data_IF_771386556449
#
_entry.id   IF_771386556449
#
_cell.length_a   1.000
_cell.length_b   1.000
_cell.length_c   1.000
_cell.angle_alpha   90.00
_cell.angle_beta   90.00
_cell.angle_gamma   90.00
#
_symmetry.space_group_name_H-M   'P 1'
#
loop_
_entity.id
_entity.type
_entity.pdbx_description
1 polymer ?
#
# COMPACT_ATOMS: atom_id res chain seq x y z
N UNK A 1 -6.35 -9.46 -2.98
CA UNK A 1 -5.38 -8.09 -2.20
C UNK A 1 -6.17 -7.49 -2.95
N UNK A 2 -6.96 -6.03 -1.75
CA UNK A 2 -7.82 -4.79 -2.24
C UNK A 2 -6.77 -3.73 -1.48
N UNK A 3 -6.46 -2.75 -2.60
CA UNK A 3 -5.58 -1.86 -2.39
C UNK A 3 -6.39 -0.45 -2.75
N UNK A 4 -6.96 0.54 -1.60
CA UNK A 4 -7.29 2.12 -1.77
C UNK A 4 -6.43 3.18 -1.07
N UNK A 5 -6.97 4.12 -1.96
CA UNK A 5 -6.43 5.29 -1.50
C UNK A 5 -7.46 6.58 -1.23
N UNK A 6 -7.17 7.77 -0.45
CA UNK A 6 -7.72 8.77 -0.79
C UNK A 6 -8.27 9.40 -1.77
N UNK A 7 -9.39 10.12 -1.41
CA UNK A 7 -10.27 10.56 -2.61
C UNK A 7 -9.74 11.73 -3.03
N UNK A 8 -9.03 12.44 -1.68
CA UNK A 8 -9.19 14.02 -1.38
C UNK A 8 -6.95 13.94 -1.57
N UNK A 9 -5.91 14.04 -2.04
CA UNK A 9 -4.80 13.85 -1.67
C UNK A 9 -4.47 15.37 -1.30
N UNK A 10 -3.42 15.43 -0.28
CA UNK A 10 -2.60 16.99 0.46
C UNK A 10 -2.70 17.77 -0.94
N UNK A 11 -3.13 19.22 -0.95
CA UNK A 11 -2.96 20.16 -1.56
C UNK A 11 -4.19 19.93 -3.04
N UNK A 12 -4.70 19.62 -2.73
CA UNK A 12 -6.55 19.59 -2.76
C UNK A 12 -7.19 19.46 -2.71
N UNK A 13 -7.33 20.14 -1.45
CA UNK A 13 -8.90 20.37 -0.14
C UNK A 13 -9.39 21.63 -1.06
N UNK A 14 -9.19 22.40 -1.63
CA UNK A 14 -10.13 23.56 -2.28
C UNK A 14 -11.52 22.32 -3.24
N UNK A 15 -10.66 21.37 -4.03
CA UNK A 15 -11.66 20.71 -4.56
C UNK A 15 -12.43 19.34 -3.67
N UNK A 16 -12.24 19.35 -2.13
CA UNK A 16 -12.39 18.13 -1.67
C UNK A 16 -14.01 17.88 -1.90
N UNK A 17 -14.97 19.02 -1.81
CA UNK A 17 -16.28 18.93 -1.78
C UNK A 17 -16.83 18.36 -3.22
N UNK A 18 -16.29 18.47 -3.97
CA UNK A 18 -16.85 17.81 -5.05
C UNK A 18 -16.11 16.73 -6.06
N UNK A 19 -15.11 16.55 -5.24
CA UNK A 19 -14.22 14.97 -5.41
C UNK A 19 -15.36 13.56 -4.25
N UNK A 20 -15.66 14.39 -3.39
CA UNK A 20 -16.31 13.29 -2.47
C UNK A 20 -18.02 12.86 -2.97
N UNK A 21 -18.34 14.10 -4.01
CA UNK A 21 -19.72 13.82 -4.87
C UNK A 21 -19.66 12.82 -5.69
N UNK A 22 -18.38 13.40 -6.39
CA UNK A 22 -17.71 12.16 -8.11
C UNK A 22 -17.66 10.83 -7.26
N UNK A 23 -17.03 10.68 -5.85
CA UNK A 23 -16.64 9.58 -5.74
C UNK A 23 -17.67 8.73 -4.40
N UNK A 24 -18.95 9.44 -4.32
CA UNK A 24 -19.60 8.58 -3.98
C UNK A 24 -20.01 6.77 -5.20
N UNK A 25 -20.20 5.80 -4.07
CA UNK A 25 -20.19 4.58 -4.67
C UNK A 25 -19.08 3.61 -4.81
N UNK A 26 -17.85 4.24 -4.71
CA UNK A 26 -16.77 4.03 -4.77
C UNK A 26 -15.92 3.57 -3.73
N UNK A 27 -16.78 3.35 -2.34
CA UNK A 27 -16.38 3.19 -1.33
C UNK A 27 -16.30 1.86 -1.13
N UNK A 28 -14.75 1.59 -0.37
CA UNK A 28 -14.33 0.24 0.14
C UNK A 28 -15.17 -0.18 1.58
N UNK A 29 -16.23 -0.98 1.21
CA UNK A 29 -17.14 -1.11 2.49
C UNK A 29 -17.32 -2.57 2.63
N UNK A 30 -18.02 -3.02 4.14
CA UNK A 30 -18.38 -4.18 4.02
C UNK A 30 -19.08 -5.53 2.68
N UNK A 31 -19.98 -4.42 2.19
CA UNK A 31 -20.86 -5.07 1.07
C UNK A 31 -19.80 -5.49 -0.39
N UNK A 32 -18.84 -4.74 -0.73
CA UNK A 32 -17.47 -4.76 -1.85
C UNK A 32 -16.72 -5.80 -1.15
N UNK A 33 -16.20 -5.76 0.01
CA UNK A 33 -15.38 -7.09 0.29
C UNK A 33 -16.17 -8.25 0.31
N UNK A 34 -17.34 -8.36 0.86
CA UNK A 34 -17.93 -9.61 0.58
C UNK A 34 -17.88 -10.44 -0.52
N UNK A 35 -17.90 -9.63 -1.46
CA UNK A 35 -17.55 -9.77 -2.87
C UNK A 35 -15.45 -11.09 -3.28
N UNK A 36 -15.10 -10.22 -2.17
CA UNK A 36 -13.74 -10.55 -2.24
C UNK A 36 -13.25 -12.35 -1.90
N UNK A 37 -12.19 -12.93 -2.13
CA UNK A 37 -11.78 -13.89 -1.46
C UNK A 37 -11.99 -13.94 0.03
N UNK A 38 -11.82 -14.81 0.58
CA UNK A 38 -11.92 -14.88 2.23
C UNK A 38 -10.33 -14.60 2.75
N UNK A 39 -9.70 -14.98 2.24
CA UNK A 39 -8.68 -14.83 2.48
C UNK A 39 -7.82 -13.36 1.78
N UNK A 40 -8.82 -12.33 1.56
CA UNK A 40 -7.84 -11.17 1.11
C UNK A 40 -7.28 -10.63 1.78
N UNK A 41 -6.41 -9.59 1.92
CA UNK A 41 -5.81 -9.01 2.29
C UNK A 41 -6.22 -7.25 1.59
N UNK A 42 -6.49 -6.07 2.73
CA UNK A 42 -6.82 -4.80 2.30
C UNK A 42 -5.07 -4.09 3.41
N UNK A 43 -5.07 -3.30 1.78
CA UNK A 43 -3.65 -2.10 2.16
C UNK A 43 -4.02 -0.64 2.04
N UNK A 44 -3.59 0.28 2.58
CA UNK A 44 -3.75 1.57 1.84
C UNK A 44 -2.41 2.37 2.42
N UNK A 45 -2.14 3.41 1.30
CA UNK A 45 -1.10 4.29 1.37
C UNK A 45 -0.93 5.29 2.85
N UNK A 46 -2.22 5.56 3.24
CA UNK A 46 -2.17 6.26 4.47
C UNK A 46 -1.58 7.67 4.19
N UNK A 47 -2.00 8.84 4.98
CA UNK A 47 -3.64 8.84 5.76
C UNK A 47 -4.49 8.44 5.12
N UNK A 48 -5.62 7.92 6.03
CA UNK A 48 -6.79 7.36 5.08
C UNK A 48 -8.27 7.94 6.26
N UNK A 49 -9.42 8.23 5.36
CA UNK A 49 -10.72 8.63 6.22
C UNK A 49 -11.87 7.94 6.07
N UNK A 50 -11.67 7.84 7.15
CA UNK A 50 -12.78 6.76 7.71
C UNK A 50 -14.09 7.21 7.66
N UNK A 51 -14.89 6.25 6.58
CA UNK A 51 -16.53 6.83 6.37
C UNK A 51 -16.23 7.23 4.89
N UNK A 52 -15.24 8.01 4.03
CA UNK A 52 -15.08 8.16 2.59
C UNK A 52 -14.46 7.12 1.45
N UNK A 53 -13.55 7.22 1.73
CA UNK A 53 -12.97 6.05 0.58
C UNK A 53 -13.09 4.14 1.30
N UNK A 54 -12.94 4.62 2.47
CA UNK A 54 -12.53 2.90 3.42
C UNK A 54 -13.46 2.97 4.74
N UNK A 55 -14.63 2.31 4.68
CA UNK A 55 -15.11 2.12 6.39
C UNK A 55 -14.29 1.68 7.34
N UNK A 56 -15.04 2.50 8.85
CA UNK A 56 -13.70 1.89 9.96
C UNK A 56 -13.79 0.34 9.91
N UNK A 57 -15.00 -0.32 9.47
CA UNK A 57 -14.86 -1.66 10.00
C UNK A 57 -13.99 -2.92 8.98
N UNK A 58 -13.42 -1.99 7.86
CA UNK A 58 -12.48 -2.78 6.63
C UNK A 58 -11.34 -2.43 7.08
N UNK A 59 -10.36 -1.23 7.44
CA UNK A 59 -9.66 -0.37 7.67
C UNK A 59 -8.95 -0.96 8.66
N UNK A 60 -10.26 -1.52 9.91
CA UNK A 60 -9.44 -1.71 11.09
C UNK A 60 -9.57 -2.95 11.05
N UNK A 61 -10.17 -3.71 10.83
CA UNK A 61 -11.12 -5.33 10.76
C UNK A 61 -9.69 -6.20 10.52
N UNK A 62 -10.22 -7.29 10.69
CA UNK A 62 -9.04 -8.19 10.70
C UNK A 62 -8.08 -8.66 9.59
N UNK A 63 -8.58 -8.36 8.21
CA UNK A 63 -8.14 -8.32 6.96
C UNK A 63 -7.52 -7.21 6.71
N UNK A 64 -6.86 -6.04 7.23
CA UNK A 64 -6.01 -5.06 7.22
C UNK A 64 -4.66 -5.08 7.56
N UNK A 65 -3.78 -4.48 6.80
CA UNK A 65 -2.56 -4.80 7.31
C UNK A 65 -2.09 -3.30 6.83
N UNK A 66 -2.46 -2.28 7.06
CA UNK A 66 -2.36 -0.87 6.85
C UNK A 66 -1.03 -0.37 7.12
N UNK A 67 -0.96 -0.92 8.88
CA UNK A 67 0.08 -0.75 9.92
C UNK A 67 1.62 -1.58 9.43
N UNK A 68 1.45 -2.62 9.39
CA UNK A 68 2.74 -3.59 8.97
C UNK A 68 2.91 -2.65 7.38
N UNK A 69 2.26 -2.17 6.58
CA UNK A 69 2.29 -1.53 5.07
C UNK A 69 3.34 -0.25 5.72
N UNK A 70 2.97 0.49 6.62
CA UNK A 70 3.25 1.52 6.82
C UNK A 70 4.57 1.56 7.33
N UNK A 71 4.71 0.35 8.11
CA UNK A 71 5.98 -0.11 9.28
C UNK A 71 7.15 -0.31 7.94
N UNK A 72 6.63 -0.93 7.21
CA UNK A 72 7.73 -1.93 6.28
C UNK A 72 8.17 -0.56 4.80
N UNK A 73 7.51 0.04 4.99
CA UNK A 73 8.17 1.51 4.38
C UNK A 73 9.44 1.92 4.77
N UNK A 74 9.34 1.80 5.97
CA UNK A 74 10.89 2.47 6.57
C UNK A 74 11.95 1.18 6.49
N UNK A 75 11.46 -0.13 6.54
CA UNK A 75 12.55 -0.95 6.29
C UNK A 75 12.82 -1.36 4.77
N UNK A 76 12.14 -1.08 4.07
CA UNK A 76 12.32 -1.12 2.73
C UNK A 76 13.08 -0.44 2.42
N UNK A 77 12.98 0.84 2.70
CA UNK A 77 13.62 2.04 2.38
C UNK A 77 15.44 2.22 2.62
N UNK A 78 15.09 1.77 3.69
CA UNK A 78 16.36 1.83 4.93
C UNK A 78 17.37 0.00 3.75
N UNK A 79 16.74 -0.50 3.81
CA UNK A 79 17.27 -2.21 2.64
C UNK A 79 17.74 -1.30 1.46
N UNK A 80 16.98 -0.55 0.60
CA UNK A 80 17.32 0.27 -0.73
C UNK A 80 18.67 0.76 -0.51
N UNK A 81 18.44 1.68 0.04
CA UNK A 81 19.78 2.79 0.88
C UNK A 81 20.91 1.70 1.16
N UNK A 82 20.52 0.75 2.19
CA UNK A 82 21.98 -0.09 2.02
C UNK A 82 22.65 -0.50 1.09
N UNK A 83 21.50 -0.60 -0.08
CA UNK A 83 22.07 -1.75 -0.92
C UNK A 83 22.85 -0.96 -1.78
N UNK A 84 22.28 0.30 -2.05
CA UNK A 84 22.85 1.63 -3.08
C UNK A 84 23.73 2.04 -2.46
N UNK A 85 24.19 2.33 -1.01
CA UNK A 85 25.86 3.12 -0.32
C UNK A 85 26.64 1.88 -0.12
N UNK A 86 25.96 0.79 -0.65
CA UNK A 86 27.27 -0.58 -0.05
C UNK A 86 28.26 -1.12 -0.81
N UNK A 87 29.64 -0.80 -1.04
CA UNK A 87 30.17 -0.67 -1.90
C UNK A 87 30.59 -2.32 -2.54
N UNK A 88 30.50 -3.46 -1.12
CA UNK A 88 30.63 -4.82 -0.86
C UNK A 88 29.30 -5.56 -2.25
N UNK A 89 28.22 -4.74 -2.23
CA UNK A 89 27.46 -5.29 -3.37
C UNK A 89 27.26 -4.62 -4.59
N UNK A 90 28.49 -4.63 -5.16
CA UNK A 90 28.80 -4.46 -6.88
C UNK A 90 27.65 -5.49 -7.29
N UNK A 91 26.00 -5.19 -7.69
CA UNK A 91 25.59 -6.29 -8.37
C UNK A 91 26.74 -6.55 -9.91
N UNK A 92 27.25 -7.69 -9.79
CA UNK A 92 27.65 -8.61 -10.97
C UNK A 92 26.25 -8.74 -11.72
N UNK A 93 25.63 -8.48 -12.00
CA UNK A 93 24.35 -8.66 -13.13
C UNK A 93 25.09 -9.19 -14.12
N UNK A 94 25.85 -10.75 -14.40
CA UNK A 94 25.55 -11.19 -15.55
C UNK A 94 27.36 -11.80 -15.58
N UNK A 95 27.59 -12.19 -14.86
CA UNK A 95 29.20 -13.19 -14.99
C UNK A 95 28.60 -14.47 -14.40
N UNK A 96 27.88 -15.05 -14.56
CA UNK A 96 27.93 -16.72 -14.30
C UNK A 96 29.17 -17.61 -14.40
N UNK A 97 30.73 -16.67 -14.66
CA UNK A 97 31.46 -17.50 -15.47
C UNK A 97 32.04 -17.84 -13.75
N UNK A 98 31.94 -16.86 -12.86
CA UNK A 98 32.67 -16.96 -11.23
C UNK A 98 31.96 -18.26 -10.52
N UNK A 99 30.83 -18.95 -10.56
CA UNK A 99 29.57 -19.93 -9.88
C UNK A 99 30.73 -21.45 -9.69
N UNK A 100 30.97 -21.43 -8.78
CA UNK A 100 31.61 -22.84 -8.76
C UNK A 100 30.46 -23.89 -9.47
N UNK A 101 30.84 -24.68 -10.29
CA UNK A 101 30.30 -25.87 -10.96
C UNK A 101 30.41 -26.91 -9.37
N UNK A 102 28.94 -26.90 -8.92
CA UNK A 102 28.78 -28.36 -7.35
C UNK A 102 27.67 -28.91 -8.55
#
# INVERSE_FOLDING_TARGET
MIYSDTWVSMGQEAEAQERLKLFQGFQVNAELIKLADKNFIFMHCLPAHRGQEVTEDVIDGPHSIVFDQAENRLHVQKAILTFLFNPVHKFNVGDDRDRPLH
#
